data_IF_063152097600
#
_entry.id   IF_063152097600
#
_cell.length_a   1.000
_cell.length_b   1.000
_cell.length_c   1.000
_cell.angle_alpha   90.00
_cell.angle_beta   90.00
_cell.angle_gamma   90.00
#
_symmetry.space_group_name_H-M   'P 1'
#
loop_
_entity.id
_entity.type
_entity.pdbx_description
1 polymer ?
#
# COMPACT_ATOMS: atom_id res chain seq x y z
N UNK A 1 2.75 -14.34 13.47
CA UNK A 1 3.70 -12.91 13.82
C UNK A 1 1.95 -12.24 15.35
N UNK A 2 1.37 -11.34 14.48
CA UNK A 2 0.71 -11.33 15.15
C UNK A 2 -0.85 -11.55 16.34
N UNK A 3 -0.99 -13.40 15.92
CA UNK A 3 -1.83 -13.79 16.69
C UNK A 3 -0.72 -14.36 17.35
N UNK A 4 0.64 -14.60 17.35
CA UNK A 4 1.14 -15.23 18.78
C UNK A 4 1.88 -14.54 20.06
N UNK A 5 1.42 -15.09 20.74
CA UNK A 5 1.86 -13.82 22.06
C UNK A 5 2.92 -14.19 22.58
N UNK A 6 3.88 -15.42 21.76
CA UNK A 6 5.29 -15.06 22.08
C UNK A 6 5.96 -14.08 21.25
N UNK A 7 5.64 -13.37 20.21
CA UNK A 7 6.02 -12.41 19.25
C UNK A 7 6.23 -11.02 20.01
N UNK A 8 7.49 -11.51 21.26
CA UNK A 8 7.51 -10.19 21.68
C UNK A 8 9.20 -9.87 21.82
N UNK A 9 9.52 -8.86 22.19
CA UNK A 9 10.77 -7.95 22.53
C UNK A 9 11.99 -9.29 22.95
N UNK A 10 11.40 -9.41 24.10
CA UNK A 10 11.62 -10.43 25.45
C UNK A 10 12.06 -12.22 24.22
N UNK A 11 11.16 -12.53 23.54
CA UNK A 11 11.18 -13.50 22.95
C UNK A 11 12.67 -13.52 22.09
N UNK A 12 12.73 -12.45 21.13
CA UNK A 12 13.67 -12.05 20.01
C UNK A 12 15.02 -12.08 20.80
N UNK A 13 15.21 -11.28 21.83
CA UNK A 13 16.35 -10.69 22.66
C UNK A 13 16.82 -12.10 23.55
N UNK A 14 16.02 -13.76 23.47
CA UNK A 14 16.03 -14.83 24.08
C UNK A 14 16.78 -15.49 22.89
N UNK A 15 17.11 -15.55 21.40
CA UNK A 15 17.09 -16.03 20.47
C UNK A 15 18.56 -15.48 19.72
N UNK A 16 18.06 -13.74 19.85
CA UNK A 16 19.71 -13.00 19.43
C UNK A 16 20.00 -11.67 20.14
N UNK A 17 20.49 -12.56 21.40
CA UNK A 17 20.83 -11.35 22.51
C UNK A 17 21.91 -10.54 22.62
N UNK A 18 22.85 -10.66 21.42
CA UNK A 18 23.84 -9.76 20.81
C UNK A 18 23.34 -9.03 19.62
N UNK A 19 22.95 -9.36 18.73
CA UNK A 19 22.23 -8.51 17.76
C UNK A 19 21.49 -8.03 17.23
N UNK A 20 20.84 -7.23 16.93
CA UNK A 20 19.47 -6.36 16.15
C UNK A 20 18.85 -7.22 15.63
N UNK A 21 17.97 -7.29 15.99
CA UNK A 21 16.44 -7.99 15.18
C UNK A 21 15.55 -7.18 14.84
N UNK A 22 15.16 -7.19 13.73
CA UNK A 22 14.09 -6.94 12.98
C UNK A 22 13.14 -7.69 12.24
N UNK A 23 12.02 -8.11 12.39
CA UNK A 23 11.00 -8.90 11.16
C UNK A 23 9.88 -7.87 10.59
N UNK A 24 9.74 -7.67 9.81
CA UNK A 24 8.76 -7.12 8.82
C UNK A 24 8.01 -8.67 8.88
N UNK A 25 6.32 -8.10 8.76
CA UNK A 25 5.11 -8.86 8.51
C UNK A 25 5.38 -9.05 7.00
N UNK A 26 4.66 -9.99 6.35
CA UNK A 26 4.48 -10.23 5.17
C UNK A 26 3.68 -8.51 4.22
N UNK A 27 2.72 -8.73 5.01
CA UNK A 27 2.20 -7.21 5.12
C UNK A 27 2.72 -5.84 4.91
N UNK A 28 3.91 -5.55 5.35
CA UNK A 28 4.27 -4.84 5.34
C UNK A 28 3.60 -3.74 6.52
N UNK A 29 2.84 -4.04 7.43
CA UNK A 29 1.44 -3.35 8.53
C UNK A 29 2.30 -3.48 9.91
N UNK A 30 3.42 -4.24 10.14
CA UNK A 30 3.53 -4.52 11.74
C UNK A 30 5.32 -5.22 11.51
N UNK A 31 5.77 -4.27 12.37
CA UNK A 31 7.34 -5.11 12.54
C UNK A 31 7.41 -5.72 14.00
N UNK A 32 8.45 -6.64 13.93
CA UNK A 32 8.87 -6.74 15.40
C UNK A 32 10.09 -6.81 15.93
N UNK A 33 10.55 -6.40 16.96
CA UNK A 33 11.54 -5.88 16.98
C UNK A 33 12.06 -6.23 18.31
N UNK A 34 13.93 -6.45 18.42
CA UNK A 34 14.73 -6.99 20.24
C UNK A 34 14.86 -5.56 20.67
N UNK A 35 14.97 -5.52 21.70
CA UNK A 35 15.39 -4.18 22.34
C UNK A 35 16.87 -3.97 22.11
N UNK A 36 17.81 -4.27 21.41
CA UNK A 36 19.25 -4.38 20.42
C UNK A 36 18.62 -3.37 19.42
N UNK A 37 17.57 -3.53 18.83
CA UNK A 37 17.09 -2.96 18.05
C UNK A 37 16.06 -1.79 18.01
N UNK A 38 15.24 -1.79 18.94
CA UNK A 38 14.73 -0.25 19.34
C UNK A 38 15.68 0.34 19.91
N UNK A 39 16.64 -0.09 20.51
CA UNK A 39 17.80 1.15 21.41
C UNK A 39 18.51 1.48 19.66
N UNK A 40 18.73 0.64 18.96
CA UNK A 40 19.80 1.52 17.34
C UNK A 40 19.21 2.25 16.91
N UNK A 41 17.33 1.89 17.08
CA UNK A 41 16.50 2.96 16.08
C UNK A 41 16.19 4.08 17.22
N UNK A 42 16.86 4.01 18.11
CA UNK A 42 16.31 4.92 19.35
C UNK A 42 15.22 5.42 19.87
N UNK A 43 14.35 4.11 19.59
CA UNK A 43 12.66 4.08 20.34
C UNK A 43 13.16 3.95 21.60
N UNK A 44 12.93 4.72 22.69
CA UNK A 44 12.32 4.56 24.02
C UNK A 44 10.93 4.30 24.46
N UNK A 45 10.76 3.49 25.78
CA UNK A 45 9.96 3.23 26.19
C UNK A 45 8.74 4.32 26.55
N UNK A 46 9.39 5.42 26.36
CA UNK A 46 8.32 7.01 26.69
C UNK A 46 8.13 7.47 25.12
N UNK A 47 8.81 6.34 24.28
CA UNK A 47 7.94 7.10 22.92
C UNK A 47 7.04 7.34 22.55
N UNK A 48 6.01 8.34 22.59
CA UNK A 48 4.57 8.71 21.81
C UNK A 48 4.68 7.88 20.52
N UNK A 49 3.69 7.35 20.09
CA UNK A 49 2.65 6.66 19.31
C UNK A 49 2.55 8.02 18.19
N UNK A 50 3.38 7.62 16.72
CA UNK A 50 3.03 8.34 15.73
C UNK A 50 2.20 8.73 15.05
N UNK A 51 1.14 9.70 14.40
CA UNK A 51 -0.05 10.24 13.72
C UNK A 51 -0.06 8.46 13.27
N UNK A 52 -1.38 7.52 13.33
CA UNK A 52 -1.51 6.47 12.35
C UNK A 52 -1.07 5.72 12.72
N UNK A 53 -0.10 5.30 13.86
CA UNK A 53 0.61 4.13 14.17
C UNK A 53 0.78 3.75 15.37
N UNK A 54 1.02 2.78 16.15
CA UNK A 54 1.21 2.58 17.59
C UNK A 54 2.53 1.73 17.70
N UNK A 55 3.02 2.15 18.76
CA UNK A 55 4.13 1.58 19.55
C UNK A 55 3.08 0.36 20.58
N UNK A 56 3.24 -0.95 20.64
CA UNK A 56 2.70 -1.61 21.51
C UNK A 56 3.59 -1.97 22.41
N UNK A 57 2.85 -1.88 23.80
CA UNK A 57 3.10 -2.11 25.08
C UNK A 57 2.55 -3.12 26.16
N UNK A 58 3.35 -3.67 26.80
CA UNK A 58 2.88 -4.95 27.48
C UNK A 58 2.06 -4.95 28.72
N UNK A 59 1.32 -5.51 29.08
CA UNK A 59 -0.02 -5.49 29.95
C UNK A 59 0.76 -4.44 31.45
N UNK A 60 1.91 -4.12 31.57
CA UNK A 60 2.17 -3.08 32.46
C UNK A 60 1.82 -1.29 32.17
N UNK A 61 1.50 -1.63 30.61
CA UNK A 61 1.18 -0.38 30.00
C UNK A 61 3.05 0.45 29.65
N UNK A 62 3.71 0.23 30.38
CA UNK A 62 5.28 1.02 30.08
C UNK A 62 6.27 0.45 29.25
N UNK A 63 6.53 -0.88 29.18
CA UNK A 63 7.39 -1.53 28.74
C UNK A 63 6.95 -2.02 27.43
N UNK A 64 7.84 -1.29 25.99
CA UNK A 64 7.58 -1.97 24.32
C UNK A 64 7.54 -3.46 24.50
N UNK A 65 6.61 -3.77 23.88
CA UNK A 65 6.44 -5.37 23.42
C UNK A 65 7.21 -5.76 22.76
N UNK A 66 7.87 -4.47 21.94
CA UNK A 66 8.62 -4.83 20.24
C UNK A 66 7.75 -4.98 19.07
N UNK A 67 6.15 -4.54 19.27
CA UNK A 67 5.57 -4.50 17.84
C UNK A 67 5.34 -3.42 17.75
N UNK A 68 5.50 -3.05 16.55
CA UNK A 68 4.94 -1.74 16.05
C UNK A 68 4.24 -1.66 14.86
N UNK A 69 3.20 -1.58 14.50
CA UNK A 69 2.16 -0.94 13.66
C UNK A 69 1.92 -0.02 13.25
N UNK A 70 1.86 0.38 11.64
CA UNK A 70 0.96 1.07 10.95
C UNK A 70 2.50 1.70 10.48
N UNK A 71 2.12 3.39 10.57
CA UNK A 71 3.16 4.84 10.63
C UNK A 71 4.12 4.60 12.03
N UNK A 72 4.06 3.51 13.15
CA UNK A 72 5.16 3.23 13.74
C UNK A 72 5.70 2.51 12.77
N UNK A 73 5.34 0.98 12.37
CA UNK A 73 6.07 0.43 11.33
C UNK A 73 6.87 0.61 10.48
N UNK A 74 6.20 1.92 9.51
CA UNK A 74 6.61 2.51 8.63
C UNK A 74 7.86 3.48 8.76
N UNK A 75 7.33 4.71 9.95
CA UNK A 75 8.65 5.19 10.39
C UNK A 75 10.22 3.71 11.40
N UNK A 76 9.83 3.05 11.25
CA UNK A 76 11.12 1.97 11.74
C UNK A 76 11.89 1.41 10.33
N UNK A 77 10.75 0.94 9.49
CA UNK A 77 11.67 0.75 7.92
C UNK A 77 12.13 1.96 7.63
N UNK A 78 11.91 2.95 7.42
CA UNK A 78 11.88 4.23 6.62
C UNK A 78 13.76 4.86 7.92
N UNK A 79 13.61 4.34 8.99
CA UNK A 79 14.92 4.15 9.70
C UNK A 79 16.19 3.88 9.66
N UNK A 80 15.63 2.52 9.26
CA UNK A 80 16.44 1.64 8.55
C UNK A 80 17.24 1.72 7.19
N UNK A 81 15.49 2.34 6.42
CA UNK A 81 16.30 2.40 4.60
C UNK A 81 17.67 3.99 5.09
N UNK A 82 17.15 4.82 5.76
CA UNK A 82 17.71 6.13 5.92
C UNK A 82 19.58 5.98 6.56
N UNK A 83 19.63 4.27 7.14
CA UNK A 83 20.62 4.23 7.77
C UNK A 83 21.74 3.40 6.86
N UNK A 84 21.35 3.02 5.40
CA UNK A 84 21.44 2.84 4.40
C UNK A 84 22.66 3.52 4.18
N UNK A 85 23.77 2.90 3.46
CA UNK A 85 24.59 3.95 2.50
C UNK A 85 24.18 4.16 0.98
N UNK A 86 24.32 4.88 0.55
CA UNK A 86 24.23 5.86 -0.62
C UNK A 86 24.28 4.98 -1.89
N UNK A 87 25.08 4.19 -1.96
CA UNK A 87 26.18 3.48 -2.51
C UNK A 87 25.32 1.80 -2.74
N UNK A 88 24.82 1.62 -1.17
CA UNK A 88 23.66 0.85 -1.38
C UNK A 88 22.23 0.67 -1.94
N UNK A 89 21.96 1.84 -1.97
CA UNK A 89 20.41 2.37 -2.32
C UNK A 89 20.99 2.09 -3.94
N UNK A 90 21.71 2.71 -4.19
CA UNK A 90 22.21 2.94 -6.21
C UNK A 90 22.35 1.66 -6.44
N UNK A 91 22.81 0.86 -6.16
CA UNK A 91 22.86 -1.00 -6.61
C UNK A 91 21.64 -1.69 -6.24
N UNK A 92 20.84 -1.29 -4.86
CA UNK A 92 19.31 -1.81 -4.56
C UNK A 92 18.31 -1.21 -6.22
N UNK A 93 18.65 0.01 -6.32
CA UNK A 93 17.80 0.33 -7.45
C UNK A 93 18.05 -0.19 -8.80
N UNK A 94 19.38 -0.37 -9.58
CA UNK A 94 20.04 -0.63 -10.26
C UNK A 94 19.68 -2.54 -10.38
N UNK A 95 19.81 -2.99 -9.63
CA UNK A 95 19.21 -4.37 -9.36
C UNK A 95 17.69 -4.31 -9.81
N UNK A 96 17.16 -3.66 -8.86
CA UNK A 96 15.38 -3.26 -9.42
C UNK A 96 14.82 -3.10 -10.56
N UNK A 97 15.82 -1.87 -10.96
CA UNK A 97 15.40 -1.76 -12.79
C UNK A 97 15.75 -2.68 -13.66
N UNK A 98 16.75 -3.75 -13.69
CA UNK A 98 17.49 -4.88 -14.36
C UNK A 98 16.20 -6.24 -13.94
N UNK A 99 15.81 -6.21 -13.22
CA UNK A 99 14.63 -7.41 -12.45
C UNK A 99 13.24 -6.35 -12.88
N UNK A 100 12.64 -5.16 -13.28
CA UNK A 100 11.64 -4.95 -13.93
C UNK A 100 11.69 -4.72 -15.29
N UNK A 101 12.92 -4.82 -15.94
CA UNK A 101 13.55 -4.74 -17.73
C UNK A 101 12.95 -6.46 -18.23
N UNK A 102 13.59 -7.13 -17.27
CA UNK A 102 13.63 -8.56 -17.31
C UNK A 102 11.85 -9.21 -17.51
N UNK A 103 11.26 -9.13 -16.50
CA UNK A 103 10.03 -8.74 -16.18
C UNK A 103 8.93 -8.03 -17.16
N UNK A 104 9.61 -7.29 -17.94
CA UNK A 104 9.20 -6.75 -19.39
C UNK A 104 8.12 -4.91 -18.36
N UNK A 105 8.88 -4.82 -17.42
CA UNK A 105 8.16 -3.80 -16.46
C UNK A 105 9.15 -2.20 -17.23
N UNK A 106 8.33 -1.40 -18.04
CA UNK A 106 8.86 -0.20 -18.28
C UNK A 106 8.44 0.93 -18.01
N UNK A 107 7.51 0.99 -16.20
CA UNK A 107 7.07 1.95 -15.93
C UNK A 107 6.84 1.42 -14.30
N UNK A 108 7.54 2.10 -13.46
CA UNK A 108 7.59 1.98 -12.17
C UNK A 108 6.84 3.01 -11.05
N UNK A 109 5.77 2.64 -10.64
CA UNK A 109 4.75 4.15 -9.32
C UNK A 109 5.44 3.67 -8.46
N UNK A 110 6.85 4.05 -7.52
CA UNK A 110 7.38 3.72 -6.66
C UNK A 110 6.35 4.87 -5.25
N UNK A 111 6.19 3.99 -4.41
CA UNK A 111 5.87 4.84 -3.06
C UNK A 111 6.92 4.61 -1.63
N UNK A 112 8.27 5.17 -2.05
CA UNK A 112 9.19 5.17 -1.47
C UNK A 112 9.18 6.53 -0.35
N UNK A 113 9.40 6.74 0.69
CA UNK A 113 10.15 8.03 1.67
C UNK A 113 11.60 7.68 1.28
N UNK A 114 12.33 7.74 0.07
CA UNK A 114 13.68 7.93 -0.17
C UNK A 114 14.24 9.62 0.41
N UNK A 115 15.08 8.92 1.14
CA UNK A 115 16.10 10.97 1.33
C UNK A 115 16.31 11.16 -0.28
N UNK A 116 16.27 12.86 0.11
CA UNK A 116 16.48 13.86 -1.05
C UNK A 116 18.16 13.41 -1.77
N UNK A 117 18.64 12.84 -1.03
CA UNK A 117 20.08 12.29 -1.58
C UNK A 117 20.28 11.19 -2.65
N UNK A 118 19.20 10.20 -2.01
CA UNK A 118 18.99 8.95 -3.07
C UNK A 118 18.29 9.24 -4.22
N UNK A 119 17.17 10.13 -3.93
CA UNK A 119 16.58 10.45 -4.99
C UNK A 119 17.39 11.62 -6.38
N UNK A 120 18.31 12.08 -5.54
CA UNK A 120 19.71 12.82 -6.39
C UNK A 120 20.18 12.01 -7.60
N UNK A 121 20.78 11.13 -6.78
CA UNK A 121 21.38 9.71 -8.02
C UNK A 121 20.46 9.35 -8.60
N UNK A 122 19.34 8.98 -8.50
CA UNK A 122 18.26 8.56 -8.87
C UNK A 122 18.19 9.31 -10.32
N UNK A 123 17.67 10.44 -10.38
CA UNK A 123 17.64 11.68 -11.39
C UNK A 123 18.41 11.80 -11.93
N UNK A 124 19.54 11.49 -11.34
CA UNK A 124 21.12 11.48 -12.20
C UNK A 124 21.84 10.67 -12.97
N UNK A 125 20.84 9.57 -12.75
CA UNK A 125 21.52 7.80 -13.29
C UNK A 125 20.85 8.03 -14.62
N UNK A 126 21.66 8.31 -16.32
CA UNK A 126 21.20 7.95 -17.63
C UNK A 126 21.22 6.66 -17.60
N UNK A 127 21.63 5.79 -17.46
CA UNK A 127 21.35 4.53 -17.85
C UNK A 127 20.10 3.99 -16.75
N UNK A 128 19.49 4.75 -16.28
CA UNK A 128 18.13 4.14 -15.89
C UNK A 128 17.18 3.38 -17.02
N UNK A 129 16.99 2.14 -17.24
CA UNK A 129 16.41 1.33 -17.97
C UNK A 129 14.71 1.37 -17.83
N UNK A 130 14.10 2.11 -16.77
CA UNK A 130 12.85 2.13 -16.40
C UNK A 130 12.56 3.19 -16.10
N UNK A 131 10.84 3.76 -16.34
CA UNK A 131 10.51 5.15 -16.16
C UNK A 131 9.62 5.25 -14.56
N UNK A 132 10.53 6.03 -13.66
CA UNK A 132 9.95 5.58 -12.40
C UNK A 132 9.08 7.34 -11.98
N UNK A 133 7.89 7.01 -11.48
CA UNK A 133 6.75 7.74 -10.82
C UNK A 133 7.43 7.71 -9.32
N UNK A 134 7.83 8.79 -8.77
CA UNK A 134 8.33 8.42 -7.01
C UNK A 134 6.62 9.31 -6.34
N UNK A 135 6.20 8.61 -5.72
CA UNK A 135 4.96 9.17 -4.61
C UNK A 135 5.29 9.41 -3.16
N UNK A 136 5.51 10.57 -2.48
CA UNK A 136 5.45 10.85 -1.59
C UNK A 136 4.76 10.25 -0.65
N UNK A 137 5.14 9.42 0.57
CA UNK A 137 5.06 8.45 1.51
C UNK A 137 5.74 9.17 3.09
N UNK A 138 4.98 10.53 3.17
CA UNK A 138 5.87 11.09 4.45
C UNK A 138 5.50 10.30 5.55
N UNK A 139 6.40 10.24 6.39
CA UNK A 139 5.31 9.93 8.56
C UNK A 139 4.56 10.94 8.97
N UNK A 140 4.83 11.89 8.75
CA UNK A 140 4.23 13.00 8.90
C UNK A 140 3.10 13.42 7.80
N UNK A 141 2.27 12.54 7.55
CA UNK A 141 0.99 13.04 6.00
C UNK A 141 0.62 14.13 6.52
N UNK A 142 0.11 14.65 7.91
CA UNK A 142 -0.99 15.33 8.42
C UNK A 142 0.08 17.04 8.31
N UNK A 143 1.04 16.72 7.92
CA UNK A 143 1.76 18.61 7.44
C UNK A 143 2.63 18.26 6.18
N UNK A 144 2.02 17.15 5.37
CA UNK A 144 2.76 17.37 4.41
C UNK A 144 2.29 18.40 3.35
N UNK A 145 3.79 18.79 2.48
CA UNK A 145 3.83 19.41 1.59
C UNK A 145 4.87 19.02 0.47
N UNK A 146 4.37 19.04 -0.82
CA UNK A 146 5.42 18.73 -1.62
C UNK A 146 6.30 19.22 -2.03
N UNK A 147 7.72 18.44 -1.83
CA UNK A 147 9.30 19.12 -2.14
C UNK A 147 9.34 18.80 -3.63
N UNK A 148 8.78 20.12 -4.06
CA UNK A 148 9.46 19.90 -5.77
C UNK A 148 10.91 20.78 -5.68
N UNK A 149 11.41 21.30 -4.67
CA UNK A 149 12.53 22.38 -5.07
C UNK A 149 13.71 21.33 -4.92
N UNK A 150 13.87 20.77 -3.78
CA UNK A 150 14.90 19.31 -3.43
C UNK A 150 14.52 18.28 -4.61
N UNK A 151 13.77 17.94 -5.47
CA UNK A 151 13.33 16.74 -6.03
C UNK A 151 13.29 17.07 -7.46
N UNK A 152 14.80 17.66 -8.62
CA UNK A 152 13.98 17.60 -9.66
C UNK A 152 13.95 16.58 -10.21
N UNK A 153 12.76 17.14 -11.34
CA UNK A 153 12.50 15.74 -12.40
C UNK A 153 13.48 15.34 -13.53
N UNK A 154 13.60 14.64 -14.15
CA UNK A 154 14.31 13.78 -15.27
C UNK A 154 12.96 13.34 -16.49
N UNK A 155 14.07 13.03 -17.41
CA UNK A 155 13.27 12.19 -18.33
C UNK A 155 12.78 10.82 -17.71
N UNK A 156 13.52 10.36 -16.93
CA UNK A 156 13.11 8.94 -16.67
C UNK A 156 12.49 8.88 -15.26
N UNK A 157 12.71 9.89 -14.31
CA UNK A 157 12.64 10.35 -13.02
C UNK A 157 11.25 11.27 -12.89
N UNK A 158 9.94 10.83 -12.58
CA UNK A 158 9.10 12.11 -12.25
C UNK A 158 8.70 12.14 -10.61
N UNK A 159 8.17 13.10 -10.00
CA UNK A 159 7.36 13.27 -8.75
C UNK A 159 6.28 13.71 -8.97
N UNK A 160 4.79 12.87 -8.30
CA UNK A 160 3.71 13.22 -8.48
C UNK A 160 2.82 12.60 -7.48
N UNK A 161 2.09 12.74 -6.67
CA UNK A 161 1.14 12.62 -5.92
C UNK A 161 1.51 12.11 -4.23
N UNK A 162 0.36 11.95 -3.10
CA UNK A 162 0.29 11.47 -2.17
C UNK A 162 -0.18 10.23 -1.43
N UNK A 163 0.76 9.34 -1.29
CA UNK A 163 0.58 7.86 -0.39
C UNK A 163 0.09 8.78 0.84
N UNK A 164 -1.75 7.56 1.53
CA UNK A 164 -1.79 7.69 2.81
C UNK A 164 -1.92 6.66 3.20
N UNK A 165 -1.52 5.77 3.59
CA UNK A 165 -1.96 4.75 4.69
C UNK A 165 -3.42 4.56 5.62
N UNK A 166 -4.66 4.78 5.07
CA UNK A 166 -5.69 5.02 5.54
C UNK A 166 -6.25 3.88 7.12
N UNK A 167 -5.95 3.33 6.60
CA UNK A 167 -6.25 1.94 7.59
C UNK A 167 -4.88 0.56 7.35
N UNK A 168 -5.29 -0.35 8.65
CA UNK A 168 -4.37 -1.11 8.57
C UNK A 168 -4.10 -2.57 7.41
N UNK A 169 -3.59 -3.44 7.41
CA UNK A 169 -4.12 -4.81 6.57
C UNK A 169 -5.04 -5.77 6.77
N UNK A 170 -6.03 -6.76 6.64
CA UNK A 170 -7.01 -7.56 7.04
C UNK A 170 -6.05 -8.77 8.24
N UNK A 171 -5.52 -8.87 7.68
CA UNK A 171 -4.47 -10.14 8.58
C UNK A 171 -4.21 -9.85 9.88
N UNK A 172 -3.93 -8.81 10.18
CA UNK A 172 -3.59 -8.14 11.47
C UNK A 172 -4.72 -7.81 12.30
N UNK A 173 -5.76 -7.50 11.38
CA UNK A 173 -7.40 -6.92 12.03
C UNK A 173 -7.32 -5.44 12.20
N UNK A 174 -6.54 -5.06 11.41
CA UNK A 174 -6.21 -3.46 11.35
C UNK A 174 -6.93 -2.84 10.65
N UNK A 175 -7.71 -3.22 8.92
CA UNK A 175 -8.42 -2.74 8.06
C UNK A 175 -9.50 -2.44 8.75
N UNK A 176 -9.85 -1.57 8.19
CA UNK A 176 -11.34 -0.94 8.86
C UNK A 176 -12.28 -1.38 8.23
N UNK A 177 -13.24 -2.10 9.22
CA UNK A 177 -14.49 -2.95 8.11
C UNK A 177 -15.92 -2.26 8.69
N UNK A 178 -17.00 -2.46 8.68
CA UNK A 178 -18.25 -1.76 8.71
C UNK A 178 -19.12 -2.88 9.93
N UNK A 179 -18.21 -4.13 9.85
CA UNK A 179 -19.20 -5.44 10.89
C UNK A 179 -17.95 -5.79 11.46
N UNK A 180 -17.78 -5.88 12.66
CA UNK A 180 -16.62 -6.89 13.43
C UNK A 180 -15.93 -7.81 12.91
N UNK A 181 -14.63 -8.24 12.92
CA UNK A 181 -14.01 -9.13 12.12
C UNK A 181 -14.26 -10.76 12.91
N UNK A 182 -14.72 -11.24 12.50
CA UNK A 182 -15.61 -12.59 12.32
C UNK A 182 -14.90 -13.26 13.69
N UNK A 183 -13.34 -13.22 13.18
CA UNK A 183 -12.75 -14.36 14.64
C UNK A 183 -12.16 -13.53 15.47
N UNK A 184 -12.45 -12.03 15.58
CA UNK A 184 -12.75 -11.36 16.88
C UNK A 184 -13.42 -10.29 16.57
N UNK A 185 -14.40 -10.54 17.76
CA UNK A 185 -15.82 -9.69 17.32
C UNK A 185 -16.04 -8.83 18.23
N UNK A 186 -14.18 -8.26 19.02
CA UNK A 186 -14.42 -7.27 20.00
C UNK A 186 -13.57 -6.39 18.86
N UNK A 187 -13.22 -6.16 17.72
CA UNK A 187 -12.93 -4.80 17.12
C UNK A 187 -13.22 -5.36 15.45
N UNK A 188 -13.51 -4.14 14.85
CA UNK A 188 -13.69 -4.11 13.58
C UNK A 188 -12.57 -3.02 12.85
N UNK A 189 -11.51 -3.10 13.62
CA UNK A 189 -10.04 -2.39 12.98
C UNK A 189 -10.31 -0.93 13.35
N UNK A 190 -9.35 0.73 12.59
CA UNK A 190 -10.12 1.19 12.74
C UNK A 190 -8.81 2.09 11.86
N UNK A 191 -9.40 3.34 11.47
CA UNK A 191 -9.02 4.49 10.58
C UNK A 191 -7.52 5.22 11.38
N UNK A 192 -6.29 4.99 10.31
CA UNK A 192 -4.89 6.01 11.08
C UNK A 192 -5.03 7.23 11.14
N UNK A 193 -6.41 8.15 10.48
CA UNK A 193 -6.38 9.30 10.40
C UNK A 193 -8.12 9.75 10.59
N UNK A 194 -8.61 10.67 11.66
CA UNK A 194 -10.33 10.94 12.18
C UNK A 194 -10.62 11.73 10.66
N UNK A 195 -11.96 11.79 10.10
CA UNK A 195 -12.08 12.47 9.04
C UNK A 195 -11.90 14.01 9.07
N UNK A 196 -11.67 14.66 10.14
CA UNK A 196 -11.30 16.12 9.97
C UNK A 196 -9.72 16.09 9.61
N UNK A 197 -8.71 15.20 10.23
CA UNK A 197 -7.15 14.93 9.65
C UNK A 197 -7.66 14.61 7.79
N UNK A 198 -7.98 13.66 7.69
CA UNK A 198 -8.30 12.64 6.45
C UNK A 198 -8.79 13.75 5.50
N UNK A 199 -9.86 14.88 5.87
CA UNK A 199 -9.92 15.74 4.73
C UNK A 199 -9.38 17.24 4.74
N UNK A 200 -8.50 17.55 5.70
CA UNK A 200 -7.15 18.41 5.96
C UNK A 200 -5.96 17.94 4.84
N UNK A 201 -5.69 16.71 5.00
CA UNK A 201 -4.79 16.16 4.31
C UNK A 201 -5.07 16.19 2.97
N UNK A 202 -6.58 15.73 2.67
CA UNK A 202 -6.92 16.21 0.89
C UNK A 202 -7.22 17.21 0.81
N UNK A 203 -7.47 18.27 1.45
CA UNK A 203 -7.43 19.66 1.33
C UNK A 203 -6.16 20.35 0.53
N UNK A 204 -4.95 19.57 1.11
CA UNK A 204 -3.77 20.49 1.17
C UNK A 204 -3.20 19.50 -1.09
N UNK A 205 -3.42 18.38 -0.84
CA UNK A 205 -3.13 17.66 -2.03
C UNK A 205 -3.83 18.33 -3.03
N UNK A 206 -4.85 18.56 -2.58
CA UNK A 206 -5.72 19.36 -3.90
C UNK A 206 -5.45 20.77 -3.85
N UNK A 207 -4.56 21.46 -2.90
CA UNK A 207 -4.26 22.73 -3.09
C UNK A 207 -2.73 22.52 -4.21
N UNK A 208 -1.96 21.78 -3.72
CA UNK A 208 -0.84 20.94 -4.14
C UNK A 208 -1.15 20.64 -5.87
N UNK A 209 -2.30 20.37 -6.22
CA UNK A 209 -2.39 19.84 -7.70
C UNK A 209 -2.13 18.51 -7.42
N UNK A 210 -1.94 17.81 -6.53
CA UNK A 210 -1.24 16.40 -6.44
C UNK A 210 -2.67 15.25 -6.03
N UNK A 211 -2.22 14.13 -7.03
CA UNK A 211 -4.00 13.00 -6.87
C UNK A 211 -3.35 12.27 -5.54
N UNK A 212 -3.94 11.74 -4.48
CA UNK A 212 -3.98 11.17 -3.48
C UNK A 212 -4.02 9.68 -4.03
N UNK A 213 -3.02 8.62 -3.44
CA UNK A 213 -3.10 7.61 -3.14
C UNK A 213 -3.34 6.84 -1.64
N UNK A 214 -4.79 6.25 -1.68
CA UNK A 214 -5.20 6.31 -0.48
C UNK A 214 -5.29 4.67 -0.43
N UNK A 215 -4.61 4.40 0.77
CA UNK A 215 -4.60 3.05 0.99
C UNK A 215 -5.87 2.56 1.65
N UNK A 216 -7.02 1.72 1.42
CA UNK A 216 -8.25 1.23 2.08
C UNK A 216 -8.24 -0.19 1.46
N UNK A 217 -8.37 -1.12 2.27
CA UNK A 217 -8.69 -1.98 2.10
C UNK A 217 -9.71 -2.65 2.59
N UNK A 218 -10.69 -2.42 4.08
CA UNK A 218 -11.87 -2.47 4.61
C UNK A 218 -13.12 -1.87 3.77
N UNK A 219 -14.39 -2.48 3.82
CA UNK A 219 -15.33 -1.36 3.46
C UNK A 219 -15.68 -0.35 3.74
N UNK A 220 -15.45 -0.14 5.36
CA UNK A 220 -15.63 1.09 6.09
C UNK A 220 -14.15 1.86 5.73
N UNK A 221 -13.49 1.41 5.36
CA UNK A 221 -12.20 2.44 5.03
C UNK A 221 -12.14 3.03 3.23
N UNK A 222 -13.11 2.28 2.67
CA UNK A 222 -13.85 2.97 1.02
C UNK A 222 -14.59 3.86 1.41
N UNK A 223 -15.44 3.67 2.43
CA UNK A 223 -16.60 4.53 2.73
C UNK A 223 -15.84 5.90 3.19
N UNK A 224 -14.88 5.91 4.11
CA UNK A 224 -14.45 6.80 4.55
C UNK A 224 -13.42 7.80 3.61
N UNK A 225 -12.59 6.97 2.67
CA UNK A 225 -11.79 8.24 1.71
C UNK A 225 -12.95 8.52 0.73
N UNK A 226 -14.23 8.12 0.14
CA UNK A 226 -14.89 8.17 -0.74
C UNK A 226 -15.71 9.60 0.05
N UNK A 227 -16.31 9.64 0.97
CA UNK A 227 -16.88 10.50 1.78
C UNK A 227 -15.85 11.84 2.00
N UNK A 228 -14.30 11.92 2.33
CA UNK A 228 -13.49 12.91 2.39
C UNK A 228 -13.00 13.11 0.93
N UNK A 229 -13.33 12.05 -0.19
CA UNK A 229 -12.74 12.79 -1.26
C UNK A 229 -14.14 13.67 -1.69
N UNK A 230 -15.16 13.15 -1.52
CA UNK A 230 -16.46 14.33 -1.46
C UNK A 230 -16.95 15.34 -0.75
N UNK A 231 -16.10 15.94 0.33
CA UNK A 231 -16.22 16.55 1.45
C UNK A 231 -14.75 17.81 0.65
N UNK A 232 -14.19 17.37 0.37
CA UNK A 232 -12.74 18.51 0.32
C UNK A 232 -13.16 18.72 -1.64
N UNK A 233 -13.60 17.95 -2.67
CA UNK A 233 -13.08 18.01 -3.91
C UNK A 233 -14.28 17.51 -4.79
N UNK A 234 -15.08 16.51 -4.57
CA UNK A 234 -15.93 15.88 -5.23
C UNK A 234 -15.26 15.65 -6.75
N UNK A 235 -16.12 16.28 -7.72
CA UNK A 235 -15.54 16.74 -9.04
C UNK A 235 -14.43 16.79 -9.70
N UNK A 236 -13.98 17.77 -8.66
CA UNK A 236 -12.51 18.77 -8.80
C UNK A 236 -11.62 17.07 -8.92
N UNK A 237 -11.94 16.44 -8.09
CA UNK A 237 -10.95 15.66 -8.33
C UNK A 237 -10.51 14.73 -9.44
N UNK A 238 -11.29 14.66 -10.26
CA UNK A 238 -11.72 13.51 -11.82
C UNK A 238 -10.46 14.04 -12.58
N UNK A 239 -9.86 15.93 -12.75
CA UNK A 239 -8.49 15.48 -13.75
C UNK A 239 -7.22 15.36 -12.65
N UNK A 240 -7.20 15.01 -11.10
CA UNK A 240 -6.08 14.50 -10.90
C UNK A 240 -6.02 13.29 -10.66
N UNK A 241 -6.82 12.29 -10.97
CA UNK A 241 -7.66 10.77 -10.89
C UNK A 241 -6.69 10.26 -9.37
N UNK A 242 -7.88 10.64 -8.33
CA UNK A 242 -7.08 10.25 -7.16
C UNK A 242 -7.15 8.52 -7.68
N UNK A 243 -6.26 7.78 -6.39
CA UNK A 243 -6.72 6.42 -6.21
C UNK A 243 -6.86 5.95 -4.87
N UNK A 244 -7.87 4.88 -4.98
CA UNK A 244 -8.11 3.82 -4.18
C UNK A 244 -7.22 2.36 -4.15
N UNK A 245 -5.82 2.42 -3.42
CA UNK A 245 -4.95 1.41 -3.51
C UNK A 245 -5.63 0.49 -2.38
N UNK A 246 -5.07 -1.24 -3.05
CA UNK A 246 -5.60 -2.03 -2.24
C UNK A 246 -7.15 -2.02 -2.43
N UNK A 247 -8.36 -1.64 -1.94
CA UNK A 247 -9.47 -1.42 -2.46
C UNK A 247 -11.02 -2.59 -2.16
N UNK A 248 -9.80 -3.66 -1.40
CA UNK A 248 -10.29 -4.84 -1.06
C UNK A 248 -11.87 -5.07 -1.04
N UNK A 249 -12.24 -3.80 0.03
CA UNK A 249 -13.95 -3.77 0.47
C UNK A 249 -14.59 -2.94 -0.92
N UNK A 250 -14.27 -2.72 -1.81
CA UNK A 250 -14.75 -1.98 -2.87
C UNK A 250 -15.66 -2.66 -3.18
N UNK A 251 -17.33 -2.25 -3.05
CA UNK A 251 -18.29 -3.03 -3.31
C UNK A 251 -19.06 -2.18 -4.51
N UNK A 252 -20.25 -2.43 -5.34
CA UNK A 252 -21.24 -1.77 -6.35
C UNK A 252 -21.68 -0.61 -5.70
N UNK A 253 -21.99 -0.12 -4.60
CA UNK A 253 -22.26 0.75 -3.93
C UNK A 253 -21.44 1.84 -4.15
N UNK A 254 -20.04 1.63 -4.37
CA UNK A 254 -19.14 2.61 -4.46
C UNK A 254 -19.36 3.22 -6.01
N UNK A 255 -19.44 2.75 -6.94
CA UNK A 255 -19.14 2.66 -8.55
C UNK A 255 -19.81 4.48 -8.54
N UNK A 256 -21.05 4.64 -8.44
CA UNK A 256 -21.19 6.10 -8.90
C UNK A 256 -20.68 7.21 -8.59
N UNK A 257 -19.80 6.81 -7.32
CA UNK A 257 -19.25 7.91 -6.42
C UNK A 257 -17.65 7.93 -6.86
N UNK A 258 -17.23 6.65 -7.24
CA UNK A 258 -16.12 6.68 -7.86
C UNK A 258 -15.56 7.36 -9.28
N UNK A 259 -16.65 7.06 -9.99
CA UNK A 259 -17.13 7.20 -11.59
C UNK A 259 -16.92 8.79 -11.70
N UNK A 260 -18.27 9.95 -10.41
CA UNK A 260 -17.65 10.84 -10.80
C UNK A 260 -16.46 11.56 -9.95
N UNK A 261 -15.85 10.93 -9.61
CA UNK A 261 -14.39 11.73 -8.88
C UNK A 261 -13.57 11.16 -9.72
N UNK A 262 -13.60 10.68 -10.91
CA UNK A 262 -12.12 9.89 -11.92
C UNK A 262 -11.82 9.30 -10.74
N UNK A 263 -11.76 8.44 -10.02
CA UNK A 263 -11.44 7.15 -9.39
C UNK A 263 -10.51 6.43 -9.99
N UNK A 264 -9.39 5.88 -10.04
CA UNK A 264 -8.64 4.70 -10.43
C UNK A 264 -8.63 3.53 -9.21
N UNK A 265 -9.33 2.34 -9.17
CA UNK A 265 -8.86 1.21 -7.74
C UNK A 265 -7.57 0.67 -8.37
N UNK A 266 -6.73 0.10 -7.62
CA UNK A 266 -5.82 -0.79 -7.94
C UNK A 266 -5.89 -1.84 -6.80
N UNK A 267 -5.63 -2.26 -7.13
CA UNK A 267 -5.90 -4.21 -6.95
C UNK A 267 -4.14 -4.93 -6.71
N UNK A 268 -3.83 -5.72 -5.44
CA UNK A 268 -2.65 -6.32 -6.04
C UNK A 268 -3.05 -7.52 -5.81
N UNK A 269 -2.96 -8.28 -7.24
CA UNK A 269 -3.83 -9.64 -7.52
C UNK A 269 -2.67 -11.48 -6.64
N UNK A 270 -1.34 -10.47 -6.46
CA UNK A 270 -0.80 -11.93 -5.28
C UNK A 270 -1.18 -11.59 -3.73
N UNK A 271 -1.76 -10.62 -3.44
CA UNK A 271 -2.88 -10.95 -2.17
C UNK A 271 -4.22 -11.84 -2.28
N UNK A 272 -4.58 -11.93 -3.21
CA UNK A 272 -5.64 -13.00 -3.81
C UNK A 272 -5.36 -14.49 -3.32
N UNK A 273 -4.32 -14.89 -3.02
CA UNK A 273 -3.85 -15.83 -2.87
C UNK A 273 -3.78 -16.11 -0.91
N UNK A 274 -4.31 -15.34 -0.01
CA UNK A 274 -4.56 -15.22 1.16
C UNK A 274 -5.51 -15.66 1.34
N UNK A 275 -6.71 -16.27 0.65
CA UNK A 275 -8.09 -17.09 0.59
C UNK A 275 -8.39 -17.52 2.07
N UNK A 276 -8.07 -18.42 2.57
CA UNK A 276 -7.94 -18.75 3.81
C UNK A 276 -8.26 -17.49 5.20
N UNK A 277 -6.89 -16.72 4.90
CA UNK A 277 -6.54 -15.58 5.62
C UNK A 277 -7.82 -14.90 6.28
N UNK A 278 -8.51 -14.55 4.35
CA UNK A 278 -9.72 -13.22 4.56
C UNK A 278 -10.77 -13.88 5.10
N UNK A 279 -10.81 -15.37 4.54
CA UNK A 279 -12.27 -16.58 5.14
C UNK A 279 -12.48 -16.38 6.56
N UNK A 280 -11.27 -16.72 7.03
CA UNK A 280 -11.08 -16.56 8.57
C UNK A 280 -11.49 -15.17 8.88
N UNK A 281 -10.68 -14.28 8.47
CA UNK A 281 -11.03 -12.73 9.01
C UNK A 281 -12.48 -12.03 9.11
N UNK A 282 -13.29 -12.51 7.67
CA UNK A 282 -14.49 -12.29 7.22
C UNK A 282 -15.81 -12.99 7.52
N UNK A 283 -15.32 -14.53 7.13
CA UNK A 283 -16.34 -15.55 7.60
C UNK A 283 -16.84 -15.31 5.86
N UNK A 284 -17.32 -16.95 5.92
CA UNK A 284 -17.32 -17.42 4.47
C UNK A 284 -18.60 -16.84 3.60
N UNK A 285 -19.78 -16.17 4.42
CA UNK A 285 -20.52 -15.11 3.39
C UNK A 285 -19.80 -13.76 3.33
N UNK A 286 -19.44 -12.94 4.01
CA UNK A 286 -18.45 -11.53 3.78
C UNK A 286 -17.62 -11.30 2.22
N UNK A 287 -16.39 -12.44 2.93
CA UNK A 287 -15.52 -12.98 2.17
C UNK A 287 -15.99 -12.74 0.60
N UNK A 288 -17.28 -12.89 -0.12
CA UNK A 288 -17.65 -13.22 -1.43
C UNK A 288 -17.77 -11.36 -1.75
N UNK A 289 -17.77 -10.42 -1.03
CA UNK A 289 -18.26 -9.18 -1.37
C UNK A 289 -16.79 -8.37 -1.15
N UNK A 290 -15.47 -9.01 -1.53
CA UNK A 290 -14.54 -8.70 -1.24
C UNK A 290 -13.74 -8.77 -2.51
N UNK A 291 -12.50 -7.57 -3.05
CA UNK A 291 -11.94 -8.46 -4.27
C UNK A 291 -12.50 -8.50 -5.30
N UNK A 292 -12.94 -7.64 -5.75
CA UNK A 292 -14.56 -7.50 -6.58
C UNK A 292 -13.82 -7.10 -7.90
N UNK A 293 -12.69 -7.28 -8.56
CA UNK A 293 -12.03 -7.17 -9.74
C UNK A 293 -13.02 -7.36 -10.53
N UNK A 294 -13.52 -8.14 -11.39
CA UNK A 294 -14.64 -8.63 -12.22
C UNK A 294 -15.73 -7.16 -11.96
N UNK A 295 -16.33 -7.20 -11.03
CA UNK A 295 -17.50 -6.19 -11.31
C UNK A 295 -16.73 -4.78 -10.99
N UNK A 296 -15.84 -4.69 -11.00
CA UNK A 296 -15.17 -3.06 -10.95
C UNK A 296 -14.61 -2.84 -12.89
N UNK A 297 -14.44 -3.66 -13.23
CA UNK A 297 -14.46 -3.82 -14.55
C UNK A 297 -15.16 -3.58 -15.44
N UNK A 298 -16.16 -4.40 -15.17
CA UNK A 298 -17.47 -4.42 -16.07
C UNK A 298 -18.51 -2.87 -15.37
N UNK A 299 -18.22 -2.63 -14.21
CA UNK A 299 -18.93 -1.46 -13.86
C UNK A 299 -18.18 0.05 -14.53
N UNK A 300 -17.18 -0.04 -15.62
CA UNK A 300 -16.22 0.91 -16.26
C UNK A 300 -15.43 1.69 -15.20
N UNK A 301 -15.11 1.38 -14.15
CA UNK A 301 -13.96 2.03 -13.37
C UNK A 301 -12.45 1.53 -13.95
N UNK A 302 -11.62 3.04 -14.10
CA UNK A 302 -10.41 2.02 -14.47
C UNK A 302 -9.21 1.57 -13.35
N UNK A 303 -9.45 0.17 -13.48
CA UNK A 303 -9.14 -0.84 -12.97
C UNK A 303 -7.26 -1.02 -12.94
N UNK A 304 -6.04 -1.02 -12.21
CA UNK A 304 -4.90 -1.59 -12.30
C UNK A 304 -4.80 -2.18 -10.97
N UNK A 305 -3.41 -3.00 -11.78
CA UNK A 305 -2.84 -4.49 -10.69
C UNK A 305 -1.25 -3.55 -10.29
N UNK A 306 -1.21 -4.04 -9.26
CA UNK A 306 0.04 -3.13 -7.84
C UNK A 306 0.51 -4.98 -7.93
N UNK A 307 2.09 -4.64 -7.82
CA UNK A 307 2.05 -6.14 -7.36
C UNK A 307 2.33 -6.11 -6.04
N UNK A 308 2.83 -4.54 -4.85
CA UNK A 308 2.72 -5.34 -3.40
C UNK A 308 3.75 -6.08 -2.96
N UNK A 309 4.44 -6.51 -3.45
CA UNK A 309 5.32 -7.84 -3.01
C UNK A 309 4.19 -9.13 -3.35
N UNK A 310 4.67 -10.20 -4.25
CA UNK A 310 6.39 -10.07 -5.13
C UNK A 310 6.10 -9.46 -6.49
N UNK A 311 7.08 -8.80 -7.09
CA UNK A 311 7.51 -7.82 -7.73
C UNK A 311 7.63 -8.68 -9.05
N UNK A 312 6.45 -9.70 -9.70
CA UNK A 312 6.64 -10.87 -10.51
C UNK A 312 4.79 -10.42 -11.36
N UNK A 313 4.97 -9.63 -12.58
CA UNK A 313 3.50 -8.96 -13.06
C UNK A 313 3.25 -10.47 -13.57
N UNK A 314 3.85 -11.81 -14.03
CA UNK A 314 3.45 -12.69 -14.54
C UNK A 314 2.29 -13.76 -13.44
N UNK A 315 2.63 -13.61 -12.67
CA UNK A 315 2.14 -13.81 -10.75
C UNK A 315 0.95 -13.32 -10.43
N UNK A 316 0.89 -11.85 -10.84
CA UNK A 316 -0.11 -11.15 -10.69
C UNK A 316 -1.31 -11.42 -11.64
N UNK A 317 -1.00 -11.36 -12.80
CA UNK A 317 -1.54 -12.07 -13.59
C UNK A 317 -2.87 -12.91 -13.56
N UNK A 318 -1.77 -14.34 -13.14
CA UNK A 318 -2.33 -15.68 -12.85
C UNK A 318 -3.44 -15.38 -11.52
N UNK A 319 -2.81 -14.81 -10.50
CA UNK A 319 -4.23 -14.29 -9.64
C UNK A 319 -5.14 -13.26 -10.21
N UNK A 320 -4.99 -12.70 -10.66
CA UNK A 320 -6.14 -11.66 -11.59
C UNK A 320 -7.06 -12.74 -12.38
N UNK A 321 -6.16 -13.52 -12.80
CA UNK A 321 -7.33 -14.74 -13.94
C UNK A 321 -7.96 -15.91 -12.77
N UNK A 322 -7.38 -16.15 -12.11
CA UNK A 322 -7.98 -16.75 -10.97
C UNK A 322 -8.44 -16.68 -9.59
N UNK A 323 -8.29 -15.49 -9.39
CA UNK A 323 -9.04 -14.89 -7.78
C UNK A 323 -9.35 -15.96 -6.65
N UNK A 324 -8.03 -16.51 -6.51
CA UNK A 324 -8.61 -17.41 -5.56
C UNK A 324 -9.34 -17.39 -4.04
N UNK A 325 -9.30 -16.12 -3.64
CA UNK A 325 -10.49 -15.56 -2.55
C UNK A 325 -11.46 -15.29 -3.06
N UNK A 326 -11.90 -15.05 -4.46
CA UNK A 326 -13.15 -14.86 -4.83
C UNK A 326 -12.99 -15.25 -6.22
N UNK A 327 -13.11 -16.27 -6.54
CA UNK A 327 -13.54 -17.03 -7.89
C UNK A 327 -14.29 -16.53 -9.11
N UNK A 328 -15.34 -16.21 -8.55
CA UNK A 328 -16.57 -15.57 -9.74
C UNK A 328 -15.83 -14.05 -9.94
N UNK A 329 -14.81 -13.40 -9.63
CA UNK A 329 -14.37 -12.14 -9.77
C UNK A 329 -12.94 -12.16 -10.49
N UNK A 330 -12.53 -13.18 -11.04
CA UNK A 330 -11.29 -13.28 -11.89
C UNK A 330 -11.79 -12.34 -13.12
N UNK A 331 -11.07 -11.97 -13.81
CA UNK A 331 -10.61 -11.04 -14.60
C UNK A 331 -11.53 -11.94 -16.00
N UNK A 332 -10.92 -13.12 -15.96
CA UNK A 332 -11.08 -13.95 -17.36
C UNK A 332 -12.53 -15.29 -17.13
N UNK A 333 -13.24 -15.46 -15.98
CA UNK A 333 -13.99 -16.55 -15.84
C UNK A 333 -14.22 -17.47 -16.85
N UNK A 334 -14.98 -18.20 -16.33
CA UNK A 334 -15.90 -19.17 -17.44
C UNK A 334 -17.08 -18.70 -18.60
N UNK A 335 -17.37 -17.26 -18.26
CA UNK A 335 -18.45 -16.85 -18.99
C UNK A 335 -17.72 -15.48 -19.80
N UNK A 336 -17.08 -15.32 -19.73
CA UNK A 336 -15.76 -13.93 -20.50
C UNK A 336 -17.04 -13.49 -21.43
N UNK A 337 -16.61 -12.18 -21.29
CA UNK A 337 -17.49 -11.98 -22.69
C UNK A 337 -16.32 -12.20 -24.25
N UNK A 338 -17.48 -12.62 -25.34
CA UNK A 338 -16.83 -12.75 -26.65
C UNK A 338 -16.58 -11.50 -27.01
N UNK A 339 -14.87 -11.23 -26.73
CA UNK A 339 -14.35 -10.10 -27.84
C UNK A 339 -13.72 -9.19 -26.86
N UNK A 340 -13.06 -9.93 -25.47
CA UNK A 340 -11.98 -9.25 -25.17
C UNK A 340 -10.35 -10.25 -25.61
N UNK A 341 -10.50 -9.48 -27.20
CA UNK A 341 -8.41 -9.65 -27.07
C UNK A 341 -7.68 -8.73 -26.79
N UNK A 342 -7.00 -9.27 -25.75
CA UNK A 342 -5.77 -8.50 -25.75
C UNK A 342 -5.24 -8.66 -26.98
N UNK A 343 -5.20 -7.37 -27.86
CA UNK A 343 -4.23 -7.06 -28.40
C UNK A 343 -3.03 -6.57 -28.28
N UNK A 344 -2.18 -7.62 -28.45
CA UNK A 344 -0.70 -8.13 -28.61
C UNK A 344 -0.24 -7.04 -29.80
N UNK A 345 0.21 -6.17 -30.04
CA UNK A 345 0.28 -5.26 -30.94
C UNK A 345 1.99 -5.78 -31.65
N UNK A 346 1.47 -6.48 -32.90
CA UNK A 346 2.83 -6.20 -33.16
C UNK A 346 2.98 -7.62 -34.63
N UNK A 347 2.71 -6.93 -36.11
CA UNK A 347 2.33 -7.55 -37.21
C UNK A 347 2.36 -6.22 -38.54
N UNK A 348 3.24 -6.00 -38.75
CA UNK A 348 3.39 -5.10 -40.12
C UNK A 348 3.24 -6.50 -40.96
N UNK A 349 1.97 -6.10 -41.88
CA UNK A 349 2.06 -6.50 -43.18
C UNK A 349 2.21 -5.75 -44.31
N UNK A 350 3.11 -6.43 -44.72
CA UNK A 350 3.85 -6.11 -46.39
C UNK A 350 2.57 -7.25 -47.13
N UNK A 351 1.96 -5.99 -48.15
CA UNK A 351 0.86 -7.09 -49.17
C UNK A 351 2.23 -7.05 -50.47
N UNK A 352 2.72 -7.70 -51.25
CA UNK A 352 2.64 -7.90 -52.23
C UNK A 352 1.52 -7.64 -53.08
#
# INVERSE_FOLDING_TARGET
MVDDERATSATLDAVAATHPVFLLSWSGHVALLNSKALRRLQISESEADPAGGVFSRGENGSQLSGLAYEYACTRLVQGLFAETPIAGHARWLAEFATSAVEHRVTTVQLMPDLQPRVVRELVANPALAVRIRIIDMPLNVTQWTPDRVTRPASETVSFSGLKIILDGAPIERWSRLRQPYADRPTTSGHLNFTPHALQDILRRAMAAGEPPMIHASGDAAVDAALDALEATGGTRWAPLRPRIEHADGFGVEHVERARRMGIIVVQNPSHFSLATGWKERLGASRVQHYQQVRMILEAGIPLAFGSDGPFNPFLNIMFATTNPTNPSQAVDGPSGPPGVHVRLGGGRTTRA
#
